data_IF_067806613414
#
_entry.id   IF_067806613414
#
_cell.length_a   1.000
_cell.length_b   1.000
_cell.length_c   1.000
_cell.angle_alpha   90.00
_cell.angle_beta   90.00
_cell.angle_gamma   90.00
#
_symmetry.space_group_name_H-M   'P 1'
#
loop_
_entity.id
_entity.type
_entity.pdbx_description
1 polymer ?
#
# COMPACT_ATOMS: atom_id res chain seq x y z
N UNK A 1 21.77 16.02 22.33
CA UNK A 1 20.79 15.58 21.98
C UNK A 1 21.03 14.74 21.01
N UNK A 2 20.65 13.35 21.07
CA UNK A 2 21.13 12.50 20.20
C UNK A 2 20.84 13.03 18.91
N UNK A 3 21.73 12.92 17.96
CA UNK A 3 21.36 12.56 16.42
C UNK A 3 20.91 11.16 16.06
N UNK A 4 19.47 11.63 15.67
CA UNK A 4 18.78 10.75 15.15
C UNK A 4 18.92 9.74 13.92
N UNK A 5 19.70 9.37 14.13
CA UNK A 5 20.11 8.12 12.64
C UNK A 5 18.77 7.76 11.72
N UNK A 6 17.72 8.62 11.46
CA UNK A 6 17.00 7.85 10.18
C UNK A 6 17.37 7.74 8.79
N UNK A 7 17.24 6.48 8.43
CA UNK A 7 17.88 5.97 7.24
C UNK A 7 16.37 5.59 6.32
N UNK A 8 16.11 5.79 4.86
CA UNK A 8 15.46 5.40 4.20
C UNK A 8 15.90 3.50 4.33
N UNK A 9 14.97 2.76 4.83
CA UNK A 9 14.78 1.60 4.30
C UNK A 9 14.76 0.63 3.16
N UNK A 10 15.88 0.38 2.38
CA UNK A 10 15.30 0.05 1.05
C UNK A 10 14.64 -0.96 0.95
N UNK A 11 14.42 -2.33 1.92
CA UNK A 11 13.36 -2.95 1.42
C UNK A 11 12.25 -2.33 1.25
N UNK A 12 12.20 -1.40 2.08
CA UNK A 12 10.85 -1.01 2.28
C UNK A 12 10.31 0.00 1.24
N UNK A 13 11.75 0.57 0.24
CA UNK A 13 11.35 1.64 -1.10
C UNK A 13 10.89 0.70 -1.89
N UNK A 14 11.60 -0.66 -1.91
CA UNK A 14 11.29 -1.80 -3.01
C UNK A 14 9.79 -2.28 -2.73
N UNK A 15 9.49 -2.44 -1.30
CA UNK A 15 8.02 -3.02 -1.46
C UNK A 15 7.05 -2.18 -2.11
N UNK A 16 7.14 -0.63 -1.86
CA UNK A 16 6.61 0.51 -2.31
C UNK A 16 6.78 0.46 -4.10
N UNK A 17 7.70 0.36 -4.72
CA UNK A 17 7.80 0.35 -5.78
C UNK A 17 7.19 -0.73 -6.94
N UNK A 18 6.88 -1.63 -5.62
CA UNK A 18 6.03 -3.19 -6.62
C UNK A 18 4.47 -2.77 -6.51
N UNK A 19 4.40 -2.21 -4.90
CA UNK A 19 2.67 -1.68 -5.14
C UNK A 19 2.29 -0.41 -5.90
N UNK A 20 2.83 0.03 -6.29
CA UNK A 20 3.09 1.17 -7.29
C UNK A 20 3.07 0.68 -8.43
N UNK A 21 3.58 0.18 -9.01
CA UNK A 21 3.26 -0.76 -10.21
C UNK A 21 2.32 -1.53 -10.46
N UNK A 22 2.29 -2.51 -9.41
CA UNK A 22 0.77 -3.48 -9.70
C UNK A 22 -0.68 -2.35 -9.36
N UNK A 23 -0.47 -1.24 -8.91
CA UNK A 23 -1.68 -0.57 -8.83
C UNK A 23 -2.24 0.06 -10.06
N UNK A 24 -0.68 0.15 -11.10
CA UNK A 24 -0.94 0.44 -12.56
C UNK A 24 -1.76 -0.10 -13.97
N UNK A 25 -1.60 -1.89 -13.11
CA UNK A 25 -1.61 -2.52 -14.18
C UNK A 25 -3.42 -3.65 -13.82
N UNK A 26 -3.71 -3.05 -15.36
CA UNK A 26 -5.18 -3.59 -15.31
C UNK A 26 -5.73 -5.67 -15.06
N UNK A 27 -4.37 -6.23 -15.43
CA UNK A 27 -4.34 -7.77 -15.52
C UNK A 27 -3.38 -8.03 -14.89
N UNK A 28 -3.24 -9.41 -13.90
CA UNK A 28 -2.25 -10.11 -13.61
C UNK A 28 -1.06 -9.98 -14.44
N UNK A 29 0.43 -9.37 -13.43
CA UNK A 29 1.73 -9.67 -13.61
C UNK A 29 2.20 -10.62 -13.58
N UNK A 30 3.55 -11.52 -14.00
CA UNK A 30 4.45 -12.28 -14.09
C UNK A 30 5.58 -11.76 -13.02
N UNK A 31 5.83 -12.53 -12.23
CA UNK A 31 7.33 -11.83 -11.20
C UNK A 31 8.21 -11.80 -12.30
N UNK A 32 8.67 -12.10 -13.30
CA UNK A 32 9.75 -11.52 -14.10
C UNK A 32 9.33 -10.36 -15.38
N UNK A 33 8.14 -10.03 -15.47
CA UNK A 33 7.86 -8.90 -15.63
C UNK A 33 7.84 -7.39 -14.72
N UNK A 34 6.98 -7.84 -13.57
CA UNK A 34 7.35 -7.11 -12.23
C UNK A 34 8.98 -6.58 -12.28
N UNK A 35 9.68 -7.95 -12.03
CA UNK A 35 11.08 -7.68 -11.90
C UNK A 35 11.89 -6.58 -13.08
N UNK A 36 11.44 -6.99 -14.01
CA UNK A 36 12.07 -5.44 -14.99
C UNK A 36 11.62 -4.67 -15.21
N UNK A 37 10.10 -4.53 -14.94
CA UNK A 37 9.46 -3.17 -14.77
C UNK A 37 10.00 -2.47 -13.38
N UNK A 38 10.06 -2.80 -12.21
CA UNK A 38 11.12 -1.96 -11.38
C UNK A 38 12.73 -2.12 -11.07
N UNK A 39 13.04 -2.52 -11.99
CA UNK A 39 14.61 -2.71 -12.05
C UNK A 39 15.48 -3.42 -10.90
N UNK A 40 14.84 -4.81 -11.06
CA UNK A 40 15.22 -5.47 -9.74
C UNK A 40 15.68 -6.88 -9.93
N UNK A 41 16.28 -7.74 -9.77
CA UNK A 41 16.35 -9.15 -9.49
C UNK A 41 14.67 -9.77 -9.28
N UNK A 42 14.67 -11.33 -10.27
CA UNK A 42 13.59 -11.74 -9.69
C UNK A 42 13.71 -12.13 -8.73
N UNK A 43 14.25 -13.10 -8.08
CA UNK A 43 14.24 -13.52 -6.95
C UNK A 43 13.87 -12.78 -5.67
N UNK A 44 14.86 -11.04 -5.97
CA UNK A 44 14.29 -10.07 -4.83
C UNK A 44 13.16 -9.93 -5.32
N UNK A 45 12.11 -9.48 -6.16
CA UNK A 45 10.89 -9.22 -6.25
C UNK A 45 9.66 -9.96 -5.12
N UNK A 46 10.30 -11.52 -5.57
CA UNK A 46 8.88 -12.97 -5.55
C UNK A 46 9.53 -13.11 -3.70
N UNK A 47 10.73 -12.44 -3.23
CA UNK A 47 11.05 -12.57 -1.88
C UNK A 47 10.03 -11.24 -1.33
N UNK A 48 9.73 -10.10 -1.92
CA UNK A 48 9.08 -8.92 -1.19
C UNK A 48 7.67 -9.59 -1.66
N UNK A 49 7.16 -10.19 -2.77
CA UNK A 49 5.69 -10.32 -2.88
C UNK A 49 5.01 -11.15 -2.20
N UNK A 50 6.07 -12.11 -1.72
CA UNK A 50 5.70 -13.32 -0.55
C UNK A 50 5.37 -12.51 0.49
N UNK A 51 5.90 -11.52 1.19
CA UNK A 51 5.62 -10.90 2.66
C UNK A 51 4.81 -9.95 1.73
N UNK A 52 4.23 -9.30 0.86
CA UNK A 52 3.51 -8.73 0.76
C UNK A 52 2.09 -9.67 0.42
N UNK A 53 2.09 -10.65 0.21
CA UNK A 53 0.79 -11.29 0.19
C UNK A 53 0.16 -11.74 1.70
N UNK A 54 1.36 -12.14 2.56
CA UNK A 54 1.12 -12.66 4.04
C UNK A 54 0.32 -11.38 4.41
N UNK A 55 0.28 -10.36 3.99
CA UNK A 55 -0.09 -9.20 4.34
C UNK A 55 -1.53 -8.32 3.66
N UNK A 56 -1.93 -9.13 2.55
CA UNK A 56 -3.00 -8.90 1.93
C UNK A 56 -2.55 -8.03 0.74
N UNK A 57 -1.68 -7.16 0.55
CA UNK A 57 -1.33 -6.14 -0.16
C UNK A 57 -1.12 -6.65 -1.62
N UNK A 58 -0.66 -7.56 -2.09
CA UNK A 58 -1.12 -8.56 -3.01
C UNK A 58 -1.34 -9.88 -2.96
N UNK A 59 -1.73 -10.34 -4.43
CA UNK A 59 -2.72 -11.64 -4.85
C UNK A 59 -1.99 -12.44 -5.70
N UNK A 60 -1.62 -13.57 -5.60
CA UNK A 60 -1.65 -14.70 -7.01
C UNK A 60 -2.95 -14.90 -7.58
N UNK A 61 -3.41 -15.04 -8.70
CA UNK A 61 -4.09 -15.83 -9.34
C UNK A 61 -4.05 -16.61 -10.38
N UNK A 62 -2.36 -17.46 -10.19
CA UNK A 62 -1.96 -18.26 -10.81
C UNK A 62 -1.90 -18.37 -11.75
N UNK A 63 -2.25 -17.05 -12.55
CA UNK A 63 -1.93 -16.17 -14.39
C UNK A 63 -1.29 -15.26 -13.84
N UNK A 64 -1.02 -15.17 -12.52
CA UNK A 64 0.02 -13.88 -12.57
C UNK A 64 -0.05 -13.08 -11.11
N UNK A 65 0.54 -12.03 -10.67
CA UNK A 65 0.05 -11.15 -9.36
C UNK A 65 -0.95 -10.20 -9.73
N UNK A 66 -1.16 -9.25 -8.78
CA UNK A 66 -2.50 -8.37 -8.82
C UNK A 66 -2.29 -7.81 -7.13
N UNK A 67 -2.58 -6.29 -7.57
CA UNK A 67 -2.84 -5.54 -6.60
C UNK A 67 -3.86 -6.09 -5.15
N UNK A 68 -3.74 -6.69 -3.94
CA UNK A 68 -4.62 -7.10 -2.93
C UNK A 68 -5.73 -5.85 -2.31
N UNK A 69 -6.23 -6.07 -1.67
CA UNK A 69 -6.96 -5.34 -1.07
C UNK A 69 -6.65 -4.56 0.53
N UNK A 70 -5.69 -4.73 0.84
CA UNK A 70 -4.39 -4.47 1.83
C UNK A 70 -4.35 -2.25 1.97
N UNK A 71 -4.33 -2.22 0.60
CA UNK A 71 -4.01 -0.80 0.30
C UNK A 71 -5.76 -0.20 0.39
N UNK A 72 -6.80 -0.56 -0.09
CA UNK A 72 -8.44 -0.59 0.26
C UNK A 72 -8.63 -0.10 1.65
N UNK A 73 -8.27 -1.19 1.96
CA UNK A 73 -8.43 -1.46 3.61
C UNK A 73 -8.12 -0.08 4.62
N UNK A 74 -6.74 -0.01 4.15
CA UNK A 74 -6.29 1.55 4.80
C UNK A 74 -7.19 2.96 4.45
N UNK A 75 -7.36 2.67 2.86
CA UNK A 75 -8.08 4.12 2.97
C UNK A 75 -9.55 3.84 3.14
N UNK A 76 -10.26 2.88 3.25
CA UNK A 76 -11.89 2.73 3.61
C UNK A 76 -11.33 3.34 5.15
N UNK A 77 -10.41 2.90 6.45
CA UNK A 77 -10.28 2.95 7.66
C UNK A 77 -9.60 4.79 7.89
N UNK A 78 -9.38 5.44 7.12
CA UNK A 78 -9.13 6.91 6.77
C UNK A 78 -9.88 7.37 6.68
N UNK A 79 -10.28 7.11 5.50
CA UNK A 79 -11.77 7.58 5.25
C UNK A 79 -12.83 7.56 6.43
N UNK A 80 -12.91 6.49 6.98
CA UNK A 80 -14.21 6.43 7.86
C UNK A 80 -13.74 7.15 9.39
N UNK A 81 -12.55 7.70 9.53
CA UNK A 81 -12.11 8.40 10.68
C UNK A 81 -12.50 9.75 10.20
N UNK A 82 -12.29 10.33 8.95
CA UNK A 82 -12.27 11.48 8.30
C UNK A 82 -13.78 12.26 8.57
N UNK A 83 -14.93 10.94 8.23
CA UNK A 83 -16.64 11.07 8.39
C UNK A 83 -16.94 11.21 10.07
N UNK A 84 -16.00 10.33 10.95
CA UNK A 84 -16.01 10.65 11.80
C UNK A 84 -16.05 11.67 12.62
N UNK A 85 -14.42 12.74 12.34
CA UNK A 85 -14.31 13.89 12.44
C UNK A 85 -15.67 14.87 11.81
N UNK A 86 -15.93 14.84 10.78
CA UNK A 86 -16.82 16.02 10.16
C UNK A 86 -17.88 15.64 11.11
N UNK A 87 -18.86 14.72 11.33
CA UNK A 87 -19.70 14.85 11.93
C UNK A 87 -19.92 15.44 13.38
N UNK A 88 -18.64 15.33 13.77
CA UNK A 88 -18.20 15.82 15.68
C UNK A 88 -17.97 17.32 15.06
N UNK A 89 -17.31 17.72 13.82
CA UNK A 89 -17.34 19.63 13.62
C UNK A 89 -18.87 19.97 13.31
N UNK A 90 -19.33 18.93 12.83
CA UNK A 90 -20.86 19.58 12.21
C UNK A 90 -21.77 19.63 13.89
N UNK A 91 -21.30 18.96 14.67
CA UNK A 91 -22.19 18.76 15.95
C UNK A 91 -21.67 20.18 17.13
N UNK A 92 -20.43 20.51 16.72
CA UNK A 92 -20.15 21.63 17.78
C UNK A 92 -20.63 22.56 16.89
N UNK A 93 -20.29 22.94 15.29
CA UNK A 93 -21.34 24.07 14.64
C UNK A 93 -22.50 23.95 15.10
N UNK A 94 -23.57 22.97 15.37
CA UNK A 94 -25.27 23.13 15.73
C UNK A 94 -24.50 23.72 17.11
N UNK A 95 -24.16 23.52 18.24
CA UNK A 95 -24.15 24.14 19.20
C UNK A 95 -23.78 25.37 19.43
N UNK A 96 -23.07 26.08 18.41
CA UNK A 96 -22.78 27.64 18.53
C UNK A 96 -23.24 28.23 17.70
N UNK A 97 -23.98 27.94 17.04
CA UNK A 97 -25.56 28.80 16.37
C UNK A 97 -26.69 28.24 17.27
N UNK A 98 -27.09 27.36 17.93
CA UNK A 98 -28.38 27.57 19.02
C UNK A 98 -27.93 28.16 20.09
#
# INVERSE_FOLDING_TARGET
MAETTYRRIEAVAKAIAILEFLATQKHPVGGPEIARAVDMPVATVMSQIITLQDHNFVRNLGAGFELGMGAALIWARKKSLLAGERSRIDNEITKLEG
#
